data_IF_890949128074
#
_entry.id   IF_890949128074
#
_cell.length_a   1.000
_cell.length_b   1.000
_cell.length_c   1.000
_cell.angle_alpha   90.00
_cell.angle_beta   90.00
_cell.angle_gamma   90.00
#
_symmetry.space_group_name_H-M   'P 1'
#
loop_
_entity.id
_entity.type
_entity.pdbx_description
1 polymer ?
#
# COMPACT_ATOMS: atom_id res chain seq x y z
N UNK A 1 -32.90 6.97 0.45
CA UNK A 1 -31.91 6.23 0.10
C UNK A 1 -30.90 6.89 1.21
N UNK A 2 -30.53 6.70 2.07
CA UNK A 2 -29.81 7.67 3.14
C UNK A 2 -28.99 8.36 2.44
N UNK A 3 -28.58 9.82 2.97
CA UNK A 3 -27.78 10.73 2.29
C UNK A 3 -26.85 10.90 3.23
N UNK A 4 -26.81 10.63 4.73
CA UNK A 4 -26.04 10.36 6.01
C UNK A 4 -24.34 11.10 4.99
N UNK A 5 -23.96 12.41 5.04
CA UNK A 5 -23.00 12.91 4.85
C UNK A 5 -22.03 12.69 6.13
N UNK A 6 -20.71 11.97 5.84
CA UNK A 6 -20.10 11.08 4.80
C UNK A 6 -20.77 9.78 4.57
N UNK A 7 -21.00 9.48 3.08
CA UNK A 7 -21.37 8.42 2.65
C UNK A 7 -20.86 6.86 3.47
N UNK A 8 -21.61 6.28 4.15
CA UNK A 8 -21.29 4.81 5.18
C UNK A 8 -21.06 3.89 3.66
N UNK A 9 -21.74 3.20 2.94
CA UNK A 9 -21.16 2.78 2.25
C UNK A 9 -19.37 2.92 1.50
N UNK A 10 -19.22 4.32 1.23
CA UNK A 10 -17.91 4.56 1.30
C UNK A 10 -16.77 4.07 1.88
N UNK A 11 -17.11 4.35 3.50
CA UNK A 11 -16.44 4.43 4.53
C UNK A 11 -16.21 2.99 4.86
N UNK A 12 -16.82 1.85 4.44
CA UNK A 12 -16.44 0.96 4.72
C UNK A 12 -15.98 0.21 3.85
N UNK A 13 -16.23 0.70 2.19
CA UNK A 13 -15.36 0.48 1.38
C UNK A 13 -13.89 0.79 1.31
N UNK A 14 -13.57 1.65 1.56
CA UNK A 14 -12.07 2.37 1.74
C UNK A 14 -11.45 1.74 3.22
N UNK A 15 -12.09 1.10 4.26
CA UNK A 15 -11.60 0.54 4.85
C UNK A 15 -11.44 -0.81 4.67
N UNK A 16 -12.18 -1.58 3.83
CA UNK A 16 -12.36 -2.50 3.80
C UNK A 16 -10.98 -2.84 2.65
N UNK A 17 -10.70 -1.74 1.64
CA UNK A 17 -9.59 -1.66 0.94
C UNK A 17 -8.13 -1.72 1.69
N UNK A 18 -7.76 -1.00 2.30
CA UNK A 18 -6.74 -0.73 3.59
C UNK A 18 -6.11 -1.97 4.05
N UNK A 19 -7.74 -2.51 4.61
CA UNK A 19 -7.69 -4.38 4.80
C UNK A 19 -6.58 -5.26 3.69
N UNK A 20 -7.73 -5.76 2.67
CA UNK A 20 -7.44 -6.07 1.52
C UNK A 20 -6.34 -6.51 0.81
N UNK A 21 -5.70 -5.29 0.96
CA UNK A 21 -4.15 -5.12 0.11
C UNK A 21 -3.25 -4.59 1.18
N UNK A 22 -3.39 -5.11 2.80
CA UNK A 22 -2.57 -4.99 4.37
C UNK A 22 -1.24 -5.43 3.27
N UNK A 23 -0.70 -6.48 3.26
CA UNK A 23 0.30 -6.99 2.50
C UNK A 23 1.30 -6.27 1.50
N UNK A 24 0.50 -5.91 0.53
CA UNK A 24 0.87 -4.82 -0.62
C UNK A 24 1.95 -3.41 0.40
N UNK A 25 0.53 -3.25 1.04
CA UNK A 25 1.19 -1.68 2.18
C UNK A 25 2.67 -1.71 2.75
N UNK A 26 3.20 -3.03 3.16
CA UNK A 26 3.59 -3.36 4.15
C UNK A 26 4.68 -3.86 3.37
N UNK A 27 4.53 -4.24 2.03
CA UNK A 27 5.83 -4.40 1.02
C UNK A 27 6.42 -3.17 0.78
N UNK A 28 5.29 -2.09 0.06
CA UNK A 28 5.28 -0.92 0.07
C UNK A 28 6.65 0.57 1.19
N UNK A 29 5.90 -0.29 2.31
CA UNK A 29 6.69 0.70 3.16
C UNK A 29 7.87 0.01 2.97
N UNK A 30 8.50 -1.07 3.48
CA UNK A 30 9.81 -1.60 3.08
C UNK A 30 10.48 -1.33 2.13
N UNK A 31 10.47 -1.41 0.89
CA UNK A 31 10.70 -1.12 -0.22
C UNK A 31 11.05 0.47 0.06
N UNK A 32 10.17 1.39 0.28
CA UNK A 32 10.51 2.88 0.70
C UNK A 32 12.00 2.84 1.51
N UNK A 33 11.48 2.20 2.64
CA UNK A 33 12.81 2.29 3.54
C UNK A 33 13.94 2.03 3.16
N UNK A 34 14.23 1.05 1.98
CA UNK A 34 14.77 0.71 1.27
C UNK A 34 15.46 1.85 0.50
N UNK A 35 14.52 2.36 -0.93
CA UNK A 35 14.88 3.25 -0.92
C UNK A 35 15.98 4.79 -0.53
N UNK A 36 14.87 4.97 0.55
CA UNK A 36 15.79 6.01 1.53
C UNK A 36 17.00 5.80 2.03
N UNK A 37 17.58 4.62 1.99
CA UNK A 37 18.53 4.21 2.75
C UNK A 37 19.68 4.10 1.80
N UNK A 38 19.17 3.79 0.45
CA UNK A 38 20.13 3.94 -1.05
C UNK A 38 20.16 5.35 -1.48
N UNK A 39 19.29 6.03 -0.92
CA UNK A 39 19.51 7.02 -1.88
C UNK A 39 20.26 8.15 -0.47
N UNK A 40 20.42 8.00 1.00
CA UNK A 40 21.27 8.98 1.59
C UNK A 40 22.55 8.32 1.29
N UNK A 41 22.78 6.74 1.05
CA UNK A 41 24.00 6.75 1.53
C UNK A 41 24.98 7.19 -0.51
N UNK A 42 24.26 7.40 -1.04
CA UNK A 42 24.49 8.44 -2.49
C UNK A 42 24.63 9.63 -2.36
N UNK A 43 24.04 10.10 -1.28
CA UNK A 43 23.74 12.01 -1.40
C UNK A 43 24.13 11.88 -0.16
N UNK A 44 25.52 11.63 0.48
CA UNK A 44 25.33 11.82 2.36
C UNK A 44 25.30 13.53 2.59
N UNK A 45 25.40 13.77 1.88
CA UNK A 45 25.67 15.92 2.25
C UNK A 45 24.00 16.36 2.21
N UNK A 46 23.34 15.67 1.93
CA UNK A 46 21.84 15.96 1.50
C UNK A 46 20.87 15.27 2.59
N UNK A 47 19.91 16.12 3.24
CA UNK A 47 18.66 15.91 3.90
C UNK A 47 17.70 14.73 3.11
N UNK A 48 17.91 13.41 3.20
CA UNK A 48 17.38 12.66 1.80
C UNK A 48 15.33 12.88 2.44
N UNK A 49 15.11 13.29 3.56
CA UNK A 49 13.73 13.64 3.95
C UNK A 49 13.62 15.25 2.91
N UNK A 50 14.38 15.93 2.91
CA UNK A 50 14.04 17.26 1.84
C UNK A 50 14.62 17.73 0.56
N UNK A 51 14.93 16.03 -0.06
CA UNK A 51 15.79 16.44 -1.11
C UNK A 51 14.42 16.18 -2.07
N UNK A 52 13.72 16.61 -3.15
CA UNK A 52 12.85 16.51 -4.22
C UNK A 52 12.81 15.92 -5.01
N UNK A 53 14.20 15.31 -5.40
CA UNK A 53 14.60 14.35 -6.30
C UNK A 53 14.25 12.90 -5.92
N UNK A 54 13.27 12.55 -4.62
CA UNK A 54 13.30 11.10 -4.35
C UNK A 54 11.86 11.73 -3.93
N UNK A 55 11.45 11.83 -4.52
CA UNK A 55 9.48 12.31 -4.61
C UNK A 55 8.90 10.70 -4.57
N UNK A 56 8.46 9.70 -5.15
CA UNK A 56 8.47 8.31 -5.00
C UNK A 56 9.56 7.25 -4.98
N UNK A 57 9.13 6.64 -3.57
CA UNK A 57 10.07 6.03 -2.91
C UNK A 57 9.57 4.55 -2.99
N UNK A 58 8.51 4.05 -3.14
CA UNK A 58 7.69 2.74 -3.62
C UNK A 58 6.33 3.18 -4.32
N UNK A 59 6.05 2.45 -5.19
CA UNK A 59 5.03 1.97 -5.71
C UNK A 59 4.35 0.48 -6.47
N UNK A 60 3.64 0.43 -6.51
CA UNK A 60 2.39 -0.37 -7.03
C UNK A 60 1.45 -0.49 -7.79
N UNK A 61 1.34 -1.30 -8.79
CA UNK A 61 0.11 -1.43 -9.66
C UNK A 61 -0.70 -2.31 -8.67
N UNK A 62 -2.27 -2.00 -8.06
CA UNK A 62 -3.12 -2.81 -7.37
C UNK A 62 -4.08 -3.44 -8.37
N UNK A 63 -5.03 -4.48 -8.69
CA UNK A 63 -6.07 -4.84 -8.96
C UNK A 63 -6.95 -5.57 -8.07
N UNK A 64 -8.35 -5.28 -7.46
CA UNK A 64 -9.54 -5.58 -6.49
C UNK A 64 -9.62 -6.60 -7.21
N UNK A 65 -9.85 -6.90 -8.10
CA UNK A 65 -10.22 -8.79 -8.79
C UNK A 65 -9.15 -9.69 -8.90
N UNK A 66 -8.06 -9.35 -8.78
CA UNK A 66 -6.77 -10.33 -8.40
C UNK A 66 -6.80 -10.05 -7.11
N UNK A 67 -6.29 -9.38 -6.29
CA UNK A 67 -6.54 -9.62 -5.06
C UNK A 67 -7.03 -10.58 -4.09
N UNK A 68 -9.22 -10.67 -4.81
CA UNK A 68 -10.03 -11.48 -4.08
C UNK A 68 -9.96 -12.48 -4.64
N UNK A 69 -9.41 -12.92 -5.83
CA UNK A 69 -8.91 -14.01 -6.63
C UNK A 69 -7.95 -14.79 -5.59
N UNK A 70 -7.13 -14.39 -5.67
CA UNK A 70 -5.53 -14.98 -4.70
C UNK A 70 -6.03 -14.88 -3.05
N UNK A 71 -6.96 -14.15 -2.58
CA UNK A 71 -7.20 -14.27 -1.18
C UNK A 71 -8.04 -15.62 -1.02
N UNK A 72 -8.92 -15.77 -2.00
CA UNK A 72 -10.16 -16.93 -2.24
C UNK A 72 -8.92 -18.07 -2.11
N UNK A 73 -7.96 -18.39 -3.43
CA UNK A 73 -7.17 -19.39 -3.37
C UNK A 73 -6.39 -19.59 -1.82
N UNK A 74 -5.74 -18.74 -1.20
CA UNK A 74 -5.46 -19.11 0.08
C UNK A 74 -6.15 -19.19 1.17
N UNK A 75 -7.41 -19.07 1.19
CA UNK A 75 -8.63 -19.37 2.32
C UNK A 75 -8.62 -20.96 2.12
N UNK A 76 -8.85 -21.33 0.75
CA UNK A 76 -9.41 -22.72 0.38
C UNK A 76 -7.90 -23.18 0.88
N UNK A 77 -6.71 -23.05 0.42
CA UNK A 77 -5.60 -23.87 1.01
C UNK A 77 -5.14 -23.94 2.66
N UNK A 78 -5.82 -23.01 2.85
CA UNK A 78 -5.62 -22.86 4.59
C UNK A 78 -7.04 -24.31 5.57
N UNK A 79 -7.69 -24.54 4.69
CA UNK A 79 -8.85 -24.97 4.88
C UNK A 79 -8.62 -26.63 4.45
N UNK A 80 -7.80 -26.61 3.78
CA UNK A 80 -7.20 -28.54 3.36
C UNK A 80 -6.14 -28.87 4.34
#
# INVERSE_FOLDING_TARGET
MDLAYPSSPVNIWVTAMVQLFRPTIETLLLERDRAISEWQSKHPNTNVYEDRKLEITSFQAISVGNQIKAVGKALKKAKA
#
